data_IF_459343579251
#
_entry.id   IF_459343579251
#
_cell.length_a   1.000
_cell.length_b   1.000
_cell.length_c   1.000
_cell.angle_alpha   90.00
_cell.angle_beta   90.00
_cell.angle_gamma   90.00
#
_symmetry.space_group_name_H-M   'P 1'
#
loop_
_entity.id
_entity.type
_entity.pdbx_description
1 polymer ?
#
# COMPACT_ATOMS: atom_id res chain seq x y z
N UNK A 1 29.80 -21.03 0.43
CA UNK A 1 28.66 -20.55 -0.82
C UNK A 1 27.69 -20.00 -0.32
N UNK A 2 27.34 -18.46 -0.22
CA UNK A 2 26.23 -18.07 0.59
C UNK A 2 24.95 -17.83 -0.63
N UNK A 3 24.30 -18.58 -0.59
CA UNK A 3 22.68 -19.14 -1.65
C UNK A 3 22.34 -17.05 -1.47
N UNK A 4 22.15 -16.67 -2.51
CA UNK A 4 21.40 -15.45 -2.66
C UNK A 4 20.03 -15.97 -2.45
N UNK A 5 19.88 -15.12 -0.97
CA UNK A 5 18.15 -15.38 -0.76
C UNK A 5 17.34 -14.51 -1.73
N UNK A 6 16.40 -15.60 -2.47
CA UNK A 6 15.59 -15.33 -3.74
C UNK A 6 15.06 -14.70 -3.15
N UNK A 7 14.08 -13.85 -4.34
CA UNK A 7 13.76 -12.61 -4.39
C UNK A 7 12.09 -12.79 -3.59
N UNK A 8 11.51 -12.10 -3.14
CA UNK A 8 10.05 -12.74 -2.90
C UNK A 8 9.44 -12.58 -3.70
N UNK A 9 8.39 -13.45 -3.78
CA UNK A 9 7.50 -13.31 -5.12
C UNK A 9 6.40 -12.23 -4.55
N UNK A 10 5.78 -11.52 -6.41
CA UNK A 10 4.97 -11.18 -5.91
C UNK A 10 3.21 -11.37 -5.70
N UNK A 11 2.44 -10.69 -4.08
CA UNK A 11 1.39 -10.56 -3.69
C UNK A 11 0.31 -9.45 -3.79
N UNK A 12 -0.74 -9.95 -3.61
CA UNK A 12 -1.48 -8.70 -3.49
C UNK A 12 -0.85 -7.38 -2.57
N UNK A 13 -0.12 -8.04 -1.42
CA UNK A 13 0.00 -7.16 -0.29
C UNK A 13 1.42 -6.85 -0.66
N UNK A 14 2.76 -6.89 -1.25
CA UNK A 14 4.03 -6.39 -1.33
C UNK A 14 4.29 -6.00 -2.48
N UNK A 15 3.47 -5.76 -3.62
CA UNK A 15 3.61 -4.85 -4.52
C UNK A 15 4.91 -3.86 -4.80
N UNK A 16 4.98 -2.98 -3.99
CA UNK A 16 5.59 -1.73 -3.65
C UNK A 16 6.90 -2.46 -3.36
N UNK A 17 7.52 -3.29 -2.42
CA UNK A 17 8.39 -4.28 -2.05
C UNK A 17 8.89 -4.74 -3.37
N UNK A 18 8.40 -5.50 -3.90
CA UNK A 18 8.57 -6.29 -4.93
C UNK A 18 9.28 -5.73 -5.71
N UNK A 19 8.27 -4.90 -6.61
CA UNK A 19 9.02 -3.59 -7.62
C UNK A 19 10.41 -2.75 -7.47
N UNK A 20 10.56 -2.68 -6.20
CA UNK A 20 11.88 -2.33 -6.33
C UNK A 20 12.31 -3.48 -6.32
N UNK A 21 12.99 -4.42 -5.76
CA UNK A 21 13.73 -5.75 -6.09
C UNK A 21 13.68 -6.19 -7.95
N UNK A 22 12.57 -5.97 -8.47
CA UNK A 22 12.15 -6.54 -9.95
C UNK A 22 13.16 -5.27 -10.63
N UNK A 23 13.02 -4.39 -9.88
CA UNK A 23 14.09 -3.31 -11.10
C UNK A 23 15.06 -3.55 -10.96
N UNK A 24 15.94 -3.81 -9.88
CA UNK A 24 16.74 -4.36 -9.24
C UNK A 24 17.53 -5.99 -10.31
N UNK A 25 16.52 -6.45 -10.40
CA UNK A 25 16.88 -7.73 -10.63
C UNK A 25 16.84 -7.34 -12.64
N UNK A 26 16.04 -6.45 -13.22
CA UNK A 26 16.41 -5.98 -14.59
C UNK A 26 17.95 -5.14 -14.61
N UNK A 27 17.73 -4.06 -13.76
CA UNK A 27 19.36 -3.53 -14.04
C UNK A 27 20.22 -4.57 -14.01
N UNK A 28 20.14 -5.92 -13.28
CA UNK A 28 21.71 -6.74 -13.18
C UNK A 28 21.44 -7.50 -14.27
N UNK A 29 20.21 -7.83 -15.10
CA UNK A 29 20.12 -8.60 -16.44
C UNK A 29 20.22 -7.45 -17.76
N UNK A 30 20.68 -6.58 -17.46
CA UNK A 30 20.77 -5.34 -18.39
C UNK A 30 19.26 -5.39 -19.42
N UNK A 31 17.94 -5.36 -18.74
CA UNK A 31 16.86 -5.37 -19.47
C UNK A 31 16.06 -4.59 -19.12
N UNK A 32 16.14 -3.87 -18.01
CA UNK A 32 15.62 -2.69 -17.47
C UNK A 32 15.11 -2.02 -19.09
N UNK A 33 15.83 -1.30 -19.72
CA UNK A 33 15.46 0.06 -20.75
C UNK A 33 14.00 -0.50 -21.21
N UNK A 34 13.88 -2.30 -21.80
CA UNK A 34 13.51 -2.79 -22.77
C UNK A 34 11.80 -3.29 -21.80
N UNK A 35 12.31 -3.56 -20.75
CA UNK A 35 11.13 -3.90 -19.81
C UNK A 35 10.23 -2.90 -19.42
N UNK A 36 11.08 -1.36 -19.07
CA UNK A 36 9.81 -0.07 -18.38
C UNK A 36 9.54 0.73 -19.72
N UNK A 37 10.22 0.17 -20.84
CA UNK A 37 9.44 0.29 -22.34
C UNK A 37 10.41 1.75 -22.40
N UNK A 38 11.51 2.12 -22.13
CA UNK A 38 12.47 3.29 -22.15
C UNK A 38 13.01 2.92 -23.72
N UNK A 39 12.97 1.93 -24.29
CA UNK A 39 13.57 1.90 -25.39
C UNK A 39 12.29 1.08 -26.16
N UNK A 40 11.73 1.27 -27.31
CA UNK A 40 10.77 1.29 -28.30
C UNK A 40 11.19 0.09 -29.22
N UNK A 41 10.56 -1.07 -29.50
CA UNK A 41 11.22 -1.80 -30.66
C UNK A 41 11.13 -1.39 -31.24
N UNK A 42 12.65 -1.72 -32.21
CA UNK A 42 13.12 -1.16 -33.64
C UNK A 42 12.33 -1.35 -34.81
N UNK A 43 11.88 -0.40 -35.40
CA UNK A 43 11.12 -0.73 -36.90
C UNK A 43 11.76 -0.99 -38.14
N UNK A 44 12.92 -1.18 -38.09
CA UNK A 44 13.63 -1.99 -38.90
C UNK A 44 13.34 -3.21 -39.44
N UNK A 45 14.10 -3.88 -40.15
CA UNK A 45 13.46 -5.32 -40.68
C UNK A 45 13.74 -6.16 -39.78
N UNK A 46 12.82 -7.38 -39.56
CA UNK A 46 12.93 -8.23 -38.55
C UNK A 46 13.76 -8.83 -38.14
N UNK A 47 14.90 -8.98 -39.35
CA UNK A 47 16.17 -10.28 -39.25
C UNK A 47 17.34 -8.94 -38.73
N UNK A 48 17.24 -7.78 -38.34
CA UNK A 48 18.20 -7.15 -38.06
C UNK A 48 18.97 -7.25 -36.72
N UNK A 49 20.04 -6.97 -36.35
CA UNK A 49 20.80 -7.42 -34.89
C UNK A 49 19.52 -6.75 -33.94
N UNK A 50 19.48 -5.12 -33.88
CA UNK A 50 18.64 -4.10 -33.03
C UNK A 50 17.56 -4.81 -32.83
N UNK A 51 16.32 -5.36 -33.93
CA UNK A 51 15.13 -5.91 -33.50
C UNK A 51 15.54 -7.73 -32.63
N UNK A 52 16.70 -8.57 -33.27
CA UNK A 52 16.51 -9.52 -32.39
C UNK A 52 17.38 -9.65 -31.15
N UNK A 53 18.07 -8.24 -30.63
CA UNK A 53 18.72 -7.84 -29.25
C UNK A 53 17.18 -7.44 -28.33
N UNK A 54 16.96 -6.88 -29.37
CA UNK A 54 15.24 -6.05 -28.24
C UNK A 54 14.44 -7.50 -28.01
N UNK A 55 14.30 -8.31 -28.81
CA UNK A 55 12.95 -9.18 -29.03
C UNK A 55 13.90 -10.36 -27.51
N UNK A 56 14.92 -10.79 -27.44
CA UNK A 56 15.72 -11.38 -26.85
C UNK A 56 15.98 -11.00 -25.13
N UNK A 57 15.86 -9.17 -24.94
CA UNK A 57 15.48 -8.47 -23.69
C UNK A 57 14.23 -8.65 -23.19
N UNK A 58 13.74 -8.63 -24.39
CA UNK A 58 12.07 -8.68 -24.20
C UNK A 58 11.49 -9.76 -23.32
N UNK A 59 11.97 -11.15 -24.16
CA UNK A 59 11.78 -12.24 -23.55
C UNK A 59 12.11 -12.73 -22.31
N UNK A 60 13.43 -12.19 -21.90
CA UNK A 60 14.36 -12.24 -20.80
C UNK A 60 13.54 -11.46 -19.37
N UNK A 61 13.06 -10.14 -19.72
CA UNK A 61 12.18 -9.53 -18.96
C UNK A 61 10.82 -10.13 -18.24
N UNK A 62 10.20 -10.45 -19.44
CA UNK A 62 8.86 -11.04 -19.07
C UNK A 62 9.33 -12.07 -18.42
N UNK A 63 10.27 -13.22 -18.62
CA UNK A 63 11.02 -14.47 -18.09
C UNK A 63 10.62 -14.37 -16.84
N UNK A 64 12.10 -13.23 -16.28
CA UNK A 64 11.99 -12.77 -14.76
C UNK A 64 10.97 -12.65 -13.83
N UNK A 65 9.88 -11.99 -14.70
CA UNK A 65 8.96 -11.23 -13.99
C UNK A 65 7.76 -12.47 -13.72
N UNK A 66 7.34 -13.34 -15.04
CA UNK A 66 6.49 -14.68 -14.92
C UNK A 66 7.04 -15.52 -13.62
N UNK A 67 8.27 -15.55 -13.54
CA UNK A 67 8.81 -16.77 -11.98
C UNK A 67 9.24 -16.10 -11.19
N UNK A 68 8.81 -14.63 -10.61
CA UNK A 68 8.82 -13.83 -10.11
C UNK A 68 7.60 -13.50 -9.09
N UNK A 69 6.28 -14.23 -9.85
CA UNK A 69 4.69 -14.05 -9.28
C UNK A 69 4.55 -15.27 -8.60
N UNK A 70 3.22 -15.12 -7.57
CA UNK A 70 2.45 -16.09 -7.25
C UNK A 70 1.78 -16.42 -8.33
N UNK A 71 1.46 -18.05 -8.07
CA UNK A 71 -0.12 -18.11 -9.19
C UNK A 71 -1.03 -17.35 -9.53
N UNK A 72 -1.58 -16.55 -8.43
CA UNK A 72 -2.56 -15.68 -8.72
C UNK A 72 -2.76 -14.61 -9.26
N UNK A 73 -1.28 -14.12 -9.75
CA UNK A 73 -1.08 -12.86 -10.26
C UNK A 73 -0.28 -13.30 -11.72
N UNK A 74 -0.67 -14.44 -12.23
CA UNK A 74 -0.50 -15.02 -13.69
C UNK A 74 -1.18 -14.72 -14.68
N UNK A 75 -2.40 -14.46 -13.86
CA UNK A 75 -3.67 -14.03 -15.31
C UNK A 75 -2.76 -12.24 -15.61
N UNK A 76 -2.07 -11.83 -15.18
CA UNK A 76 -1.54 -10.34 -15.17
C UNK A 76 -0.18 -10.02 -16.57
N UNK A 77 0.20 -11.61 -16.33
CA UNK A 77 1.59 -11.99 -17.04
C UNK A 77 1.33 -12.23 -19.15
N UNK A 78 0.16 -11.66 -19.03
CA UNK A 78 -0.48 -12.11 -20.69
C UNK A 78 0.07 -11.47 -21.65
N UNK A 79 0.34 -9.98 -21.41
CA UNK A 79 1.22 -9.63 -22.42
C UNK A 79 1.71 -9.60 -23.27
N UNK A 80 2.53 -9.22 -24.60
CA UNK A 80 3.43 -9.85 -25.01
C UNK A 80 4.45 -9.13 -24.93
N UNK A 81 4.80 -7.89 -24.86
CA UNK A 81 5.88 -7.33 -24.37
C UNK A 81 6.05 -7.37 -22.48
N UNK A 82 7.02 -7.20 -22.47
CA UNK A 82 7.64 -6.77 -20.50
C UNK A 82 6.96 -6.13 -20.21
N UNK A 83 7.22 -4.73 -20.85
CA UNK A 83 6.51 -3.24 -20.81
C UNK A 83 5.11 -3.46 -20.56
N UNK A 84 4.43 -4.07 -21.18
CA UNK A 84 2.82 -4.19 -21.34
C UNK A 84 2.53 -5.29 -19.64
N UNK A 85 3.45 -6.22 -19.65
CA UNK A 85 2.95 -6.24 -18.15
C UNK A 85 3.22 -5.81 -16.62
N UNK A 86 4.40 -4.45 -17.48
CA UNK A 86 4.95 -4.10 -15.99
C UNK A 86 3.98 -3.01 -15.58
N UNK A 87 3.31 -2.38 -16.46
CA UNK A 87 2.50 -1.35 -17.19
C UNK A 87 0.92 -1.86 -16.49
N UNK A 88 0.41 -3.31 -16.82
CA UNK A 88 -0.63 -3.74 -16.12
C UNK A 88 -0.36 -4.51 -14.50
N UNK A 89 0.58 -4.61 -14.35
CA UNK A 89 1.42 -4.70 -12.53
C UNK A 89 0.87 -3.33 -11.84
N UNK A 90 1.68 -2.09 -12.61
CA UNK A 90 1.59 -0.87 -11.81
C UNK A 90 -0.15 -0.53 -11.56
N UNK A 91 -0.69 -0.97 -12.65
CA UNK A 91 -2.28 -0.57 -12.71
C UNK A 91 -3.18 -1.07 -11.89
N UNK A 92 -2.67 -2.66 -11.61
CA UNK A 92 -4.06 -3.70 -11.08
C UNK A 92 -3.37 -3.21 -9.70
N UNK A 93 -1.99 -3.29 -9.28
CA UNK A 93 -1.98 -3.40 -7.94
C UNK A 93 -1.71 -1.76 -7.19
N UNK A 94 -1.68 -0.86 -8.14
CA UNK A 94 -1.81 0.95 -7.80
C UNK A 94 -3.42 0.89 -7.19
N UNK A 95 -4.56 0.77 -8.42
CA UNK A 95 -5.77 0.65 -8.16
C UNK A 95 -6.65 -0.20 -6.88
N UNK A 96 -6.01 -1.43 -6.71
CA UNK A 96 -6.37 -1.87 -5.49
C UNK A 96 -5.75 -1.58 -4.56
N UNK A 97 -4.49 -1.25 -3.91
CA UNK A 97 -3.82 -0.08 -3.32
C UNK A 97 -4.37 0.93 -3.02
N UNK A 98 -5.49 1.89 -3.93
CA UNK A 98 -6.44 2.61 -3.67
C UNK A 98 -7.77 2.68 -3.33
N UNK A 99 -7.95 1.21 -3.86
CA UNK A 99 -9.67 0.66 -3.13
C UNK A 99 -9.28 0.29 -1.70
N UNK A 100 -8.38 -0.69 -1.45
CA UNK A 100 -8.08 -0.53 -0.19
C UNK A 100 -8.12 0.42 0.99
N UNK A 101 -7.52 1.47 0.42
CA UNK A 101 -7.29 2.45 1.15
C UNK A 101 -8.63 3.33 1.17
N UNK A 102 -9.27 2.96 0.44
CA UNK A 102 -10.48 4.17 0.45
C UNK A 102 -11.20 3.42 1.37
N UNK A 103 -11.40 2.10 0.94
CA UNK A 103 -12.21 1.01 1.73
C UNK A 103 -11.75 1.40 3.63
N UNK A 104 -10.74 1.41 3.64
CA UNK A 104 -10.57 1.16 5.20
C UNK A 104 -10.62 2.55 5.51
N UNK A 105 -11.02 3.72 4.70
CA UNK A 105 -11.19 5.08 4.98
C UNK A 105 -12.67 5.69 5.28
N UNK A 106 -13.19 4.63 4.71
CA UNK A 106 -14.87 4.66 4.66
C UNK A 106 -15.18 3.67 5.78
N UNK A 107 -14.66 2.58 6.06
CA UNK A 107 -14.95 1.59 7.04
C UNK A 107 -14.46 2.60 8.62
N UNK A 108 -13.61 3.69 8.37
CA UNK A 108 -13.08 4.34 9.57
C UNK A 108 -14.10 5.32 10.14
N UNK A 109 -14.22 6.31 9.17
CA UNK A 109 -14.95 7.37 9.22
C UNK A 109 -16.60 7.11 9.46
N UNK A 110 -16.94 5.84 9.04
CA UNK A 110 -18.63 5.03 9.20
C UNK A 110 -18.37 4.22 10.13
N UNK A 111 -17.30 4.41 11.14
CA UNK A 111 -17.77 3.50 12.54
C UNK A 111 -18.79 4.49 13.24
N UNK A 112 -19.53 2.79 14.27
CA UNK A 112 -20.56 3.03 15.15
C UNK A 112 -20.15 2.22 16.42
N UNK A 113 -20.14 3.09 17.43
CA UNK A 113 -20.24 2.12 18.79
C UNK A 113 -21.84 1.18 19.21
N UNK A 114 -21.71 -0.17 18.49
CA UNK A 114 -23.00 -0.61 19.22
C UNK A 114 -23.51 -0.70 20.64
N UNK A 115 -24.72 -0.59 21.11
CA UNK A 115 -25.72 -0.61 22.38
C UNK A 115 -25.17 -1.10 23.32
N UNK A 116 -24.86 -2.60 22.59
CA UNK A 116 -24.09 -3.55 23.85
C UNK A 116 -22.35 -3.31 24.35
N UNK A 117 -21.85 -2.39 23.37
CA UNK A 117 -20.50 -2.25 23.19
C UNK A 117 -19.80 -1.95 25.06
N UNK A 118 -19.15 -2.28 25.22
CA UNK A 118 -17.99 -1.14 26.53
C UNK A 118 -17.40 0.02 25.75
N UNK A 119 -17.31 1.05 26.28
CA UNK A 119 -16.71 2.27 25.90
C UNK A 119 -14.96 2.28 25.61
N UNK A 120 -14.46 0.89 25.94
CA UNK A 120 -12.77 0.62 26.15
C UNK A 120 -13.06 -0.57 25.20
N UNK A 121 -13.62 -1.21 24.81
CA UNK A 121 -13.89 -1.86 23.64
C UNK A 121 -13.98 -1.11 22.41
N UNK A 122 -14.89 0.17 22.05
CA UNK A 122 -15.18 0.77 21.08
C UNK A 122 -14.41 1.52 20.44
N UNK A 123 -13.21 2.19 21.75
CA UNK A 123 -11.65 2.57 21.79
C UNK A 123 -10.81 1.87 21.29
N UNK A 124 -10.76 0.91 21.37
CA UNK A 124 -9.88 -0.21 20.67
C UNK A 124 -10.34 -1.01 19.40
N UNK A 125 -11.26 -0.80 19.06
CA UNK A 125 -11.95 -0.62 17.49
C UNK A 125 -11.45 0.36 16.86
N UNK A 126 -11.69 1.32 17.28
CA UNK A 126 -11.09 2.92 16.57
C UNK A 126 -9.58 2.67 16.11
N UNK A 127 -9.20 2.58 17.36
CA UNK A 127 -7.89 2.77 17.72
C UNK A 127 -7.10 1.29 16.07
N UNK A 128 -7.34 0.36 15.93
CA UNK A 128 -7.24 -0.78 15.86
C UNK A 128 -7.01 -0.46 14.13
N UNK A 129 -8.61 0.25 13.55
CA UNK A 129 -8.58 0.75 12.48
C UNK A 129 -7.56 1.58 11.76
N UNK A 130 -7.31 2.79 12.59
CA UNK A 130 -6.07 3.51 12.79
C UNK A 130 -4.75 3.35 12.59
N UNK A 131 -4.63 1.92 13.10
CA UNK A 131 -3.34 1.68 13.09
C UNK A 131 -3.22 0.75 11.41
N UNK A 132 -4.37 0.35 11.18
CA UNK A 132 -4.44 -0.28 9.98
C UNK A 132 -4.11 0.54 8.98
N UNK A 133 -4.82 2.07 8.72
CA UNK A 133 -4.93 3.09 8.52
C UNK A 133 -3.32 3.68 7.66
N UNK A 134 -2.71 3.58 9.42
CA UNK A 134 -1.08 3.93 9.56
C UNK A 134 -0.32 2.94 8.85
N UNK A 135 -0.57 1.74 8.58
CA UNK A 135 0.53 0.42 7.78
C UNK A 135 0.12 0.58 6.07
N UNK A 136 -1.21 1.08 5.71
CA UNK A 136 -1.72 1.16 4.64
C UNK A 136 -0.74 2.55 4.05
N UNK A 137 -0.26 3.71 5.03
CA UNK A 137 0.22 4.94 4.49
C UNK A 137 -0.86 5.72 4.43
N UNK A 138 -1.70 5.70 5.31
CA UNK A 138 -2.67 6.73 5.16
C UNK A 138 -2.50 7.51 6.20
N UNK A 139 -2.05 8.94 6.42
CA UNK A 139 -2.36 9.88 7.59
C UNK A 139 -3.25 9.70 8.04
N UNK A 140 -3.55 9.44 9.78
CA UNK A 140 -4.52 9.42 10.54
C UNK A 140 -4.08 10.57 11.95
N UNK A 141 -4.98 11.56 11.94
CA UNK A 141 -4.65 12.23 13.32
C UNK A 141 -4.75 12.26 14.54
N UNK A 142 -4.80 13.05 15.12
CA UNK A 142 -5.42 12.74 16.14
C UNK A 142 -6.62 13.23 16.17
N UNK A 143 -7.35 14.26 15.82
CA UNK A 143 -8.20 15.07 15.28
C UNK A 143 -9.28 13.88 14.90
N UNK A 144 -9.02 13.27 13.78
CA UNK A 144 -9.36 12.33 13.01
C UNK A 144 -10.06 11.43 13.86
N UNK A 145 -8.99 10.73 14.61
CA UNK A 145 -9.63 9.79 15.70
C UNK A 145 -10.62 10.36 17.08
N UNK A 146 -10.32 11.45 16.92
CA UNK A 146 -11.28 12.18 18.14
C UNK A 146 -12.73 12.28 17.34
N UNK A 147 -13.06 13.04 16.06
CA UNK A 147 -14.01 12.80 15.50
C UNK A 147 -14.71 11.74 15.39
N UNK A 148 -13.97 10.79 15.10
CA UNK A 148 -14.66 9.19 14.90
C UNK A 148 -15.40 8.53 16.11
N UNK A 149 -14.24 8.67 17.34
CA UNK A 149 -14.84 8.44 18.35
C UNK A 149 -16.23 9.25 19.08
N UNK A 150 -16.13 10.22 18.69
CA UNK A 150 -17.21 10.89 19.43
C UNK A 150 -18.59 10.72 18.80
N UNK A 151 -18.44 10.87 17.18
CA UNK A 151 -19.17 10.64 16.32
C UNK A 151 -19.86 9.33 16.10
N UNK A 152 -19.16 8.25 16.77
CA UNK A 152 -19.51 7.10 16.53
C UNK A 152 -20.22 6.48 18.10
N UNK A 153 -20.61 7.23 18.95
CA UNK A 153 -21.43 7.36 20.00
C UNK A 153 -22.98 7.10 19.94
N UNK A 154 -23.40 6.57 20.62
CA UNK A 154 -25.07 5.98 20.84
C UNK A 154 -25.52 8.02 21.00
N UNK A 155 -26.93 8.30 21.19
CA UNK A 155 -27.35 9.31 22.00
C UNK A 155 -27.20 9.73 22.78
N UNK A 156 -27.16 7.97 23.74
CA UNK A 156 -27.01 8.64 25.34
C UNK A 156 -25.62 9.52 25.98
N UNK A 157 -24.98 9.59 24.91
CA UNK A 157 -23.23 10.48 25.02
C UNK A 157 -23.57 11.50 24.68
N UNK A 158 -24.75 12.17 24.06
CA UNK A 158 -24.48 13.48 23.57
C UNK A 158 -24.17 14.93 24.35
N UNK A 159 -24.86 14.42 25.79
CA UNK A 159 -24.13 15.68 26.58
C UNK A 159 -22.82 15.54 27.01
N UNK A 160 -22.50 14.42 27.03
CA UNK A 160 -20.79 14.20 26.89
C UNK A 160 -20.26 14.75 26.02
N UNK A 161 -20.68 14.90 24.56
CA UNK A 161 -20.19 15.30 23.25
C UNK A 161 -20.10 16.58 23.58
N UNK A 162 -21.43 17.40 23.54
CA UNK A 162 -21.34 18.68 23.69
C UNK A 162 -20.46 19.70 24.65
N UNK A 163 -19.98 18.94 25.99
CA UNK A 163 -19.44 19.21 26.86
C UNK A 163 -17.73 19.37 26.22
N UNK A 164 -17.17 17.60 25.62
CA UNK A 164 -16.30 17.71 24.91
C UNK A 164 -15.77 18.59 23.90
N UNK A 165 -16.63 19.12 22.95
CA UNK A 165 -16.40 19.74 22.09
C UNK A 165 -16.34 21.27 22.71
N UNK A 166 -17.02 21.92 23.49
CA UNK A 166 -16.80 23.01 24.25
C UNK A 166 -15.32 23.26 25.79
N UNK A 167 -14.63 22.34 25.11
CA UNK A 167 -13.68 22.00 26.31
C UNK A 167 -12.73 22.38 25.38
N UNK A 168 -11.30 23.39 25.82
CA UNK A 168 -10.25 23.65 25.18
C UNK A 168 -9.13 22.64 24.65
N UNK A 169 -8.69 22.80 23.61
CA UNK A 169 -7.58 21.46 23.39
C UNK A 169 -6.49 21.42 23.91
N UNK A 170 -6.28 22.53 24.64
CA UNK A 170 -5.20 22.44 25.66
C UNK A 170 -5.55 21.83 27.16
N UNK A 171 -6.49 21.44 27.49
CA UNK A 171 -6.74 20.84 28.47
C UNK A 171 -6.97 19.72 28.23
N UNK A 172 -7.61 18.66 27.00
CA UNK A 172 -7.77 17.51 26.34
C UNK A 172 -6.61 16.75 26.45
N UNK A 173 -5.34 17.86 26.09
CA UNK A 173 -3.83 16.74 26.08
C UNK A 173 -3.63 16.53 27.56
N UNK A 174 -2.91 15.37 27.59
CA UNK A 174 -2.75 15.50 29.46
C UNK A 174 -0.79 16.08 29.33
N UNK A 175 -0.47 17.20 30.00
CA UNK A 175 0.82 17.77 29.57
C UNK A 175 1.81 16.63 30.01
N UNK A 176 2.54 16.18 28.67
CA UNK A 176 3.58 15.44 28.73
C UNK A 176 4.97 16.14 29.21
N UNK A 177 4.78 17.19 30.29
CA UNK A 177 5.82 18.28 30.53
C UNK A 177 6.29 17.93 32.20
N UNK A 178 6.13 16.88 33.39
CA UNK A 178 6.24 17.15 34.34
C UNK A 178 7.14 15.85 34.87
N UNK A 179 7.51 14.71 34.21
CA UNK A 179 8.51 13.73 34.49
C UNK A 179 10.18 14.21 34.74
N UNK A 180 9.98 15.45 34.03
CA UNK A 180 11.84 15.58 33.98
C UNK A 180 12.52 16.57 35.00
N UNK A 181 12.02 16.53 35.78
CA UNK A 181 12.79 17.02 37.45
C UNK A 181 13.47 16.20 38.05
N UNK A 182 14.09 15.94 38.47
CA UNK A 182 15.36 15.18 39.56
C UNK A 182 15.12 16.06 40.41
N UNK A 183 15.09 14.86 41.55
CA UNK A 183 15.00 15.89 43.51
C UNK A 183 16.66 15.69 43.23
#
# INVERSE_FOLDING_TARGET
MTEAKGMTKLTNENYEIWRILMEAVFVRKNVRDVAVGTIPRPSTGPNSKAVRDWDRQNAEARAEMILAVEVDQLAHMTAGTAHEIWEELEHVHRSRGFATKMALRRKFMSMRMDDNQKMACWIGDVRSIAFRLKQAGIAVDDEDIILVLTMGLPDTYDTFVVALDSTDAAALTPRLRDWTTPQ
#
